data_IF_738042577261
#
_entry.id   IF_738042577261
#
_cell.length_a   1.000
_cell.length_b   1.000
_cell.length_c   1.000
_cell.angle_alpha   90.00
_cell.angle_beta   90.00
_cell.angle_gamma   90.00
#
_symmetry.space_group_name_H-M   'P 1'
#
loop_
_entity.id
_entity.type
_entity.pdbx_description
1 polymer ?
#
# COMPACT_ATOMS: atom_id res chain seq x y z
N UNK A 1 -4.04 12.40 16.56
CA UNK A 1 -4.04 11.97 16.17
C UNK A 1 -3.65 10.87 15.83
N UNK A 2 -4.07 10.10 14.75
CA UNK A 2 -4.55 8.52 14.98
C UNK A 2 -3.41 8.11 14.22
N UNK A 3 -3.00 7.55 14.66
CA UNK A 3 -1.43 6.81 14.19
C UNK A 3 -1.98 5.34 13.52
N UNK A 4 -3.24 4.34 14.02
CA UNK A 4 -3.65 3.59 13.38
C UNK A 4 -4.40 4.03 11.74
N UNK A 5 -4.76 5.12 11.67
CA UNK A 5 -5.84 5.56 10.69
C UNK A 5 -4.24 5.79 9.43
N UNK A 6 -3.57 6.04 10.11
CA UNK A 6 -2.12 6.75 9.20
C UNK A 6 -1.60 5.16 8.95
N UNK A 7 -1.65 4.21 9.41
CA UNK A 7 -1.06 2.84 9.12
C UNK A 7 -1.70 2.26 8.44
N UNK A 8 -3.65 2.03 8.55
CA UNK A 8 -4.72 1.26 7.62
C UNK A 8 -4.60 2.26 6.06
N UNK A 9 -3.94 3.33 6.25
CA UNK A 9 -4.01 3.93 4.69
C UNK A 9 -2.30 3.64 4.07
N UNK A 10 -1.54 3.41 4.77
CA UNK A 10 -0.02 3.14 3.74
C UNK A 10 -0.51 1.41 3.77
N UNK A 11 -1.30 0.81 4.72
CA UNK A 11 -1.10 -0.78 4.47
C UNK A 11 -2.32 -1.24 2.94
N UNK A 12 -3.29 0.04 2.83
CA UNK A 12 -3.96 0.11 1.75
C UNK A 12 -3.43 0.47 0.50
N UNK A 13 -2.68 1.53 0.87
CA UNK A 13 -1.97 1.51 -0.96
C UNK A 13 -0.83 0.75 -1.55
N UNK A 14 -0.42 0.39 -0.25
CA UNK A 14 0.83 -0.99 -0.35
C UNK A 14 0.12 -2.50 -1.05
N UNK A 15 -0.96 -2.69 -0.56
CA UNK A 15 -1.68 -3.45 -1.10
C UNK A 15 -2.39 -3.66 -2.49
N UNK A 16 -2.87 -2.26 -2.53
CA UNK A 16 -3.14 -2.20 -4.42
C UNK A 16 -2.01 -2.06 -4.98
N UNK A 17 -1.26 -1.28 -4.50
CA UNK A 17 0.12 -1.17 -5.45
C UNK A 17 0.49 -2.69 -6.20
N UNK A 18 0.42 -3.40 -5.03
CA UNK A 18 1.53 -4.84 -5.50
C UNK A 18 0.53 -5.77 -5.96
N UNK A 19 -0.95 -5.78 -5.91
CA UNK A 19 -2.19 -6.44 -6.53
C UNK A 19 -1.69 -5.66 -8.09
N UNK A 20 -2.19 -4.22 -8.30
CA UNK A 20 -1.71 -4.05 -9.31
C UNK A 20 -0.24 -4.28 -10.57
N UNK A 21 0.43 -4.24 -9.70
CA UNK A 21 1.96 -4.68 -10.20
C UNK A 21 2.00 -6.47 -9.91
N UNK A 22 1.17 -7.29 -9.72
CA UNK A 22 1.18 -8.77 -9.64
C UNK A 22 -0.32 -9.40 -9.38
N UNK A 23 -1.12 -9.61 -9.83
CA UNK A 23 -2.37 -9.52 -9.40
C UNK A 23 -2.29 -11.72 -9.19
N UNK A 24 -1.84 -12.28 -8.87
CA UNK A 24 -1.24 -13.37 -8.53
C UNK A 24 -0.58 -13.47 -7.26
N UNK A 25 -0.19 -12.68 -6.63
CA UNK A 25 -0.10 -12.68 -5.02
C UNK A 25 -0.83 -12.92 -3.96
N UNK A 26 -0.97 -14.04 -3.28
CA UNK A 26 -1.65 -14.57 -2.39
C UNK A 26 -1.76 -13.73 -1.16
N UNK A 27 -2.55 -13.69 -0.32
CA UNK A 27 -2.83 -13.16 0.99
C UNK A 27 -1.44 -13.33 1.74
N UNK A 28 -0.94 -14.10 2.28
CA UNK A 28 0.71 -14.55 2.53
C UNK A 28 1.66 -13.93 2.29
N UNK A 29 1.55 -13.82 1.36
CA UNK A 29 2.96 -12.70 0.60
C UNK A 29 2.50 -11.48 0.33
N UNK A 30 1.41 -11.27 0.72
CA UNK A 30 0.72 -9.72 0.74
C UNK A 30 1.27 -9.32 2.24
N UNK A 31 0.80 -9.97 2.89
CA UNK A 31 1.14 -10.07 4.41
C UNK A 31 2.70 -9.99 4.62
N UNK A 32 3.44 -10.68 3.94
CA UNK A 32 4.78 -10.71 3.88
C UNK A 32 5.71 -9.33 3.06
N UNK A 33 5.34 -8.79 2.05
CA UNK A 33 5.33 -7.84 1.62
C UNK A 33 5.09 -6.50 2.00
N UNK A 34 3.81 -6.26 2.57
CA UNK A 34 3.61 -5.25 3.20
C UNK A 34 4.21 -5.12 5.00
N UNK A 35 4.44 -5.94 5.41
CA UNK A 35 4.91 -6.07 6.80
C UNK A 35 4.03 -5.97 7.76
N UNK A 36 2.73 -6.98 7.63
CA UNK A 36 1.38 -6.81 8.60
C UNK A 36 1.30 -8.62 8.12
N UNK A 37 0.25 -8.69 9.31
CA UNK A 37 -0.33 -10.02 9.39
C UNK A 37 -1.49 -10.78 8.26
N UNK A 38 -1.41 -12.07 8.41
CA UNK A 38 -2.34 -12.54 7.50
C UNK A 38 -3.66 -11.81 8.20
N UNK A 39 -4.11 -11.79 9.23
CA UNK A 39 -5.39 -11.13 9.81
C UNK A 39 -5.86 -9.65 9.22
N UNK A 40 -4.77 -9.03 8.85
CA UNK A 40 -4.78 -7.87 8.67
C UNK A 40 -4.90 -7.67 7.61
N UNK A 41 -3.98 -8.80 6.59
CA UNK A 41 -4.67 -8.75 5.09
C UNK A 41 -5.42 -8.86 4.47
N UNK A 42 -5.94 -9.71 5.12
CA UNK A 42 -7.47 -10.35 4.84
C UNK A 42 -8.49 -9.32 5.33
N UNK A 43 -8.88 -8.83 6.19
CA UNK A 43 -9.35 -7.66 6.70
C UNK A 43 -9.74 -6.78 5.47
N UNK A 44 -8.11 -6.13 5.57
CA UNK A 44 -8.18 -4.67 4.41
C UNK A 44 -8.62 -5.59 3.39
N UNK A 45 -8.62 -6.64 2.25
CA UNK A 45 -9.20 -7.01 1.36
C UNK A 45 -10.25 -7.02 0.77
N UNK A 46 -11.07 -7.68 2.38
CA UNK A 46 -12.71 -7.62 2.84
C UNK A 46 -12.96 -6.00 2.95
N UNK A 47 -12.22 -5.19 3.33
CA UNK A 47 -12.86 -4.17 2.98
C UNK A 47 -12.69 -2.90 1.89
N UNK A 48 -11.58 -3.74 0.83
CA UNK A 48 -11.44 -3.14 -0.46
C UNK A 48 -12.42 -3.68 -1.26
N UNK A 49 -12.87 -4.99 -1.21
CA UNK A 49 -13.77 -5.64 -1.91
C UNK A 49 -14.97 -4.58 -1.65
N UNK A 50 -15.37 -4.48 -0.43
CA UNK A 50 -16.79 -3.98 0.43
C UNK A 50 -16.86 -2.28 -0.65
N UNK A 51 -15.52 -1.92 -0.37
CA UNK A 51 -15.48 -0.60 -0.97
C UNK A 51 -15.55 -0.25 -2.57
N UNK A 52 -15.27 -1.93 -3.08
CA UNK A 52 -15.64 -1.82 -4.80
C UNK A 52 -14.18 -1.34 -5.27
N UNK A 53 -13.20 -1.30 -4.82
CA UNK A 53 -12.02 -1.04 -5.38
C UNK A 53 -11.39 -2.09 -5.98
N UNK A 54 -11.44 -3.25 -5.17
CA UNK A 54 -10.79 -4.77 -5.30
C UNK A 54 -12.07 -5.49 -5.78
N UNK A 55 -11.86 -6.78 -7.04
CA UNK A 55 -13.12 -7.72 -7.31
C UNK A 55 -12.03 -8.86 -6.90
N UNK A 56 -12.63 -10.31 -6.31
CA UNK A 56 -12.02 -11.28 -6.56
C UNK A 56 -12.65 -11.71 -7.98
N UNK A 57 -11.19 -11.93 -8.46
CA UNK A 57 -11.07 -12.58 -9.77
C UNK A 57 -11.14 -13.95 -10.44
N UNK A 58 -11.39 -14.54 -11.03
CA UNK A 58 -12.07 -16.21 -11.30
C UNK A 58 -10.98 -16.50 -12.15
N UNK A 59 -9.90 -17.92 -11.32
CA UNK A 59 -9.06 -18.34 -11.14
C UNK A 59 -8.75 -20.24 -12.66
N UNK A 60 -9.61 -19.45 -13.10
CA UNK A 60 -9.63 -20.76 -14.39
C UNK A 60 -8.23 -21.12 -14.95
N UNK A 61 -7.46 -20.20 -15.27
CA UNK A 61 -6.20 -20.44 -15.63
C UNK A 61 -4.83 -21.03 -14.58
N UNK A 62 -5.26 -20.89 -12.74
CA UNK A 62 -4.46 -19.99 -12.38
C UNK A 62 -3.45 -21.83 -11.88
N UNK A 63 -2.45 -21.81 -11.80
CA UNK A 63 -1.96 -22.56 -11.05
C UNK A 63 -1.83 -22.78 -9.54
N UNK A 64 -2.20 -22.19 -8.74
CA UNK A 64 -2.43 -22.01 -7.31
C UNK A 64 -4.16 -22.01 -7.26
N UNK A 65 -4.57 -23.25 -6.92
CA UNK A 65 -5.71 -23.79 -6.78
C UNK A 65 -6.34 -23.44 -5.21
N UNK A 66 -5.39 -22.90 -4.51
CA UNK A 66 -5.96 -22.30 -3.22
C UNK A 66 -6.10 -20.63 -2.92
N UNK A 67 -6.14 -20.07 -4.04
CA UNK A 67 -6.26 -18.77 -3.80
C UNK A 67 -7.02 -18.48 -4.59
N UNK A 68 -7.72 -16.97 -4.66
CA UNK A 68 -8.05 -15.94 -5.49
C UNK A 68 -7.36 -15.09 -5.87
N UNK A 69 -7.63 -14.66 -7.20
CA UNK A 69 -7.21 -13.50 -7.17
C UNK A 69 -8.00 -12.30 -7.15
N UNK A 70 -7.29 -11.34 -6.59
CA UNK A 70 -7.88 -10.22 -6.43
C UNK A 70 -7.25 -9.27 -7.45
N UNK A 71 -8.48 -8.66 -8.03
CA UNK A 71 -8.34 -7.23 -9.38
C UNK A 71 -8.63 -6.27 -9.21
N UNK A 72 -7.29 -5.39 -9.43
CA UNK A 72 -8.41 -3.31 -8.70
C UNK A 72 -9.37 -3.35 -10.15
N UNK A 73 -10.20 -3.25 -9.10
CA UNK A 73 -11.41 -2.55 -10.40
C UNK A 73 -11.06 -1.18 -10.76
N UNK A 74 -11.61 -0.51 -12.08
CA UNK A 74 -11.20 0.81 -12.65
C UNK A 74 -11.34 1.99 -11.21
N UNK A 75 -12.14 1.74 -10.77
CA UNK A 75 -12.15 2.64 -9.23
C UNK A 75 -11.13 2.63 -8.54
N UNK A 76 -10.58 0.82 -8.09
CA UNK A 76 -9.24 0.79 -7.36
C UNK A 76 -8.08 1.22 -7.74
N UNK A 77 -7.94 1.29 -9.32
CA UNK A 77 -6.72 1.75 -9.80
C UNK A 77 -6.96 3.36 -9.96
N UNK A 78 -8.37 4.17 -9.84
CA UNK A 78 -8.29 5.44 -9.26
C UNK A 78 -8.10 5.60 -7.75
N UNK A 79 -8.35 4.96 -6.85
CA UNK A 79 -7.70 5.48 -5.67
C UNK A 79 -6.56 5.13 -5.36
N UNK A 80 -6.09 4.36 -6.04
CA UNK A 80 -4.38 3.74 -6.20
C UNK A 80 -3.69 5.02 -6.37
N UNK A 81 -3.88 5.92 -7.50
CA UNK A 81 -3.34 7.06 -7.88
C UNK A 81 -3.67 8.07 -7.29
N UNK A 82 -4.73 8.10 -6.34
CA UNK A 82 -5.21 9.32 -5.34
C UNK A 82 -4.36 9.09 -4.08
N UNK A 83 -3.81 8.03 -3.71
CA UNK A 83 -3.08 7.63 -2.32
C UNK A 83 -1.39 7.62 -2.97
N UNK A 84 -1.48 7.63 -4.32
CA UNK A 84 0.33 7.55 -4.86
C UNK A 84 0.11 9.20 -4.64
N UNK A 85 -0.27 10.09 -5.04
CA UNK A 85 -0.23 11.36 -4.77
C UNK A 85 -0.59 11.99 -3.66
N UNK A 86 -0.82 11.25 -2.39
CA UNK A 86 -0.90 11.73 -0.86
C UNK A 86 0.63 11.25 -0.33
N UNK A 87 0.68 10.31 -0.46
CA UNK A 87 2.31 9.85 -0.43
C UNK A 87 3.03 10.83 -0.95
N UNK A 88 3.81 10.91 -1.75
CA UNK A 88 4.14 10.89 -2.32
C UNK A 88 4.64 12.73 -2.08
N UNK A 89 2.89 13.46 -1.35
CA UNK A 89 3.25 14.75 -1.01
C UNK A 89 4.16 14.36 0.25
N UNK A 90 3.79 13.28 1.06
CA UNK A 90 4.49 13.19 2.51
C UNK A 90 5.40 13.12 2.27
N UNK A 91 6.20 12.26 1.23
CA UNK A 91 7.40 12.20 0.94
C UNK A 91 8.09 13.19 0.78
N UNK A 92 7.93 14.03 0.37
CA UNK A 92 8.53 15.61 -0.20
C UNK A 92 8.66 16.31 1.09
N UNK A 93 7.79 15.91 1.65
CA UNK A 93 7.85 16.80 2.60
C UNK A 93 8.76 16.26 4.02
N UNK A 94 8.95 15.34 3.94
CA UNK A 94 10.26 14.31 4.77
C UNK A 94 11.21 14.70 4.00
N UNK A 95 11.36 14.61 2.89
CA UNK A 95 12.70 14.53 2.40
C UNK A 95 13.27 15.80 3.10
N UNK A 96 12.68 17.40 2.67
CA UNK A 96 12.50 18.91 2.93
C UNK A 96 12.63 18.95 3.97
N UNK A 97 12.31 18.68 4.92
CA UNK A 97 12.67 18.75 6.73
C UNK A 97 14.31 18.05 7.19
N UNK A 98 13.97 17.13 6.29
CA UNK A 98 15.71 15.88 6.54
C UNK A 98 16.34 16.54 6.37
N UNK A 99 16.56 17.59 5.02
CA UNK A 99 17.44 18.38 4.02
C UNK A 99 17.89 19.75 4.71
N UNK A 100 16.33 19.99 5.43
CA UNK A 100 16.83 21.26 6.60
C UNK A 100 17.65 20.86 7.61
N UNK A 101 17.26 19.50 8.32
CA UNK A 101 18.33 19.30 9.24
C UNK A 101 19.38 18.87 9.12
N UNK A 102 19.83 17.87 7.64
CA UNK A 102 20.83 18.18 7.88
C UNK A 102 22.21 19.55 7.24
N UNK A 103 21.41 20.55 6.69
CA UNK A 103 22.06 21.39 6.55
C UNK A 103 22.14 22.32 7.79
N UNK A 104 21.57 21.87 8.91
CA UNK A 104 21.68 23.01 9.88
C UNK A 104 22.98 22.23 10.58
N UNK A 105 22.94 20.69 10.90
CA UNK A 105 24.16 20.02 10.59
C UNK A 105 25.46 20.00 10.65
N UNK A 106 25.39 20.10 9.14
CA UNK A 106 26.57 20.70 8.33
C UNK A 106 27.23 22.38 8.88
N UNK A 107 26.61 23.01 9.27
CA UNK A 107 26.34 24.54 9.24
C UNK A 107 27.27 24.12 11.00
N UNK A 108 26.58 23.38 11.76
CA UNK A 108 27.23 23.55 13.41
C UNK A 108 28.64 22.73 13.35
N UNK A 109 29.01 21.66 12.58
CA UNK A 109 30.49 21.36 12.23
C UNK A 109 31.37 22.21 11.57
N UNK A 110 30.95 23.19 11.01
CA UNK A 110 31.67 23.73 9.75
C UNK A 110 31.79 25.63 10.78
N UNK A 111 31.44 25.68 11.29
CA UNK A 111 31.69 26.97 12.59
C UNK A 111 33.00 26.58 13.71
#
# INVERSE_FOLDING_TARGET
>A
MNNKAKIQEEARFQILRLLHENPELNQRKLGERVGVSLGAVNYCLKSLVELGFVKVGNFASSQNKLGYAYVLTPSGIAEKVRLTGRFLARKNAEYEALRAEIDALTREIME
#
